data_IF_035443103830
#
_entry.id   IF_035443103830
#
_cell.length_a   1.000
_cell.length_b   1.000
_cell.length_c   1.000
_cell.angle_alpha   90.00
_cell.angle_beta   90.00
_cell.angle_gamma   90.00
#
_symmetry.space_group_name_H-M   'P 1'
#
loop_
_entity.id
_entity.type
_entity.pdbx_description
1 polymer ?
#
# COMPACT_ATOMS: atom_id res chain seq x y z
N UNK A 1 -6.90 4.59 11.88
CA UNK A 1 -7.09 5.17 10.87
C UNK A 1 -8.28 4.80 9.75
N UNK A 2 -8.45 6.44 8.30
CA UNK A 2 -9.21 5.68 7.00
C UNK A 2 -7.97 5.09 6.65
N UNK A 3 -9.02 4.23 5.71
CA UNK A 3 -7.88 3.30 4.61
C UNK A 3 -8.76 3.35 3.36
N UNK A 4 -8.19 3.88 2.45
CA UNK A 4 -8.23 3.79 0.97
C UNK A 4 -7.41 3.04 0.10
N UNK A 5 -8.55 2.38 -0.71
CA UNK A 5 -8.03 1.48 -1.82
C UNK A 5 -7.84 2.49 -2.99
N UNK A 6 -5.93 2.71 -3.44
CA UNK A 6 -5.75 3.51 -4.34
C UNK A 6 -5.62 2.88 -5.22
N UNK A 7 -6.82 2.80 -6.47
CA UNK A 7 -7.63 1.85 -7.66
C UNK A 7 -6.27 1.40 -8.04
N UNK A 8 -5.96 2.77 -9.02
CA UNK A 8 -5.12 2.79 -10.45
C UNK A 8 -3.30 3.12 -9.57
N UNK A 9 -3.23 3.04 -8.33
CA UNK A 9 -1.86 3.43 -8.46
C UNK A 9 -1.78 2.29 -7.40
N UNK A 10 -1.99 0.89 -7.63
CA UNK A 10 -2.06 -0.21 -7.35
C UNK A 10 -1.14 -0.23 -5.47
N UNK A 11 -2.02 0.15 -4.74
CA UNK A 11 -1.50 0.50 -3.17
C UNK A 11 -3.14 0.71 -1.98
N UNK A 12 -2.61 0.30 -1.14
CA UNK A 12 -3.57 1.22 0.31
C UNK A 12 -2.79 1.99 0.68
N UNK A 13 -3.44 2.99 1.30
CA UNK A 13 -2.97 4.37 1.96
C UNK A 13 -3.80 4.40 3.09
N UNK A 14 -2.95 4.50 4.22
CA UNK A 14 -3.78 4.86 5.23
C UNK A 14 -3.60 6.55 5.61
N UNK A 15 -4.89 7.31 5.91
CA UNK A 15 -4.96 8.35 6.37
C UNK A 15 -5.18 8.75 8.15
N UNK A 16 -4.70 10.37 8.66
CA UNK A 16 -5.54 10.38 9.60
C UNK A 16 -6.48 10.87 9.88
N UNK A 17 -7.80 10.05 10.47
CA UNK A 17 -9.25 10.96 10.08
C UNK A 17 -9.18 11.96 10.60
N UNK A 18 -8.67 12.28 11.80
CA UNK A 18 -9.19 13.61 12.38
C UNK A 18 -7.97 14.95 11.50
N UNK A 19 -6.94 14.44 11.14
CA UNK A 19 -6.12 15.57 10.59
C UNK A 19 -6.62 16.10 8.57
N UNK A 20 -6.89 14.56 8.36
CA UNK A 20 -6.80 14.27 6.49
C UNK A 20 -5.45 13.61 6.70
N UNK A 21 -4.42 13.90 6.71
CA UNK A 21 -3.36 13.44 6.30
C UNK A 21 -2.35 11.83 6.21
N UNK A 22 -1.75 11.80 5.05
CA UNK A 22 -1.51 10.69 4.88
C UNK A 22 -0.72 10.32 5.22
N UNK A 23 -0.86 8.86 5.86
CA UNK A 23 0.22 8.48 6.38
C UNK A 23 0.71 7.61 6.26
N UNK A 24 1.04 6.96 4.81
CA UNK A 24 2.12 6.51 4.22
C UNK A 24 0.78 5.37 3.77
N UNK A 25 1.53 4.14 2.85
CA UNK A 25 0.88 3.31 1.71
C UNK A 25 1.69 1.80 2.40
N UNK A 26 0.93 0.71 1.64
CA UNK A 26 1.37 -0.38 1.88
C UNK A 26 0.93 -1.14 -0.27
N UNK A 27 1.96 -1.59 -0.57
CA UNK A 27 1.90 -2.04 -1.71
C UNK A 27 3.23 -2.94 -1.91
N UNK A 28 3.95 -2.76 -3.40
CA UNK A 28 5.14 -3.20 -4.23
C UNK A 28 5.34 -1.68 -4.56
N UNK A 29 7.13 -1.66 -4.40
CA UNK A 29 7.90 -0.41 -4.51
C UNK A 29 8.36 -0.55 -5.98
N UNK A 30 8.03 0.39 -7.03
CA UNK A 30 8.39 0.88 -8.10
C UNK A 30 9.08 1.84 -8.63
N UNK A 31 9.30 2.78 -7.65
CA UNK A 31 10.55 3.60 -7.75
C UNK A 31 10.24 4.39 -5.79
N UNK A 32 11.81 4.88 -5.60
CA UNK A 32 11.80 5.17 -4.24
C UNK A 32 12.65 6.34 -4.81
N UNK A 33 13.23 6.94 -6.59
CA UNK A 33 13.65 7.95 -6.71
C UNK A 33 13.52 9.73 -6.88
N UNK A 34 13.97 10.81 -6.76
CA UNK A 34 13.26 11.97 -7.13
C UNK A 34 12.13 11.78 -8.01
N UNK A 35 11.35 12.70 -7.83
CA UNK A 35 11.04 13.55 -6.66
C UNK A 35 10.27 13.29 -5.50
N UNK A 36 10.35 11.50 -5.43
CA UNK A 36 9.66 11.15 -4.49
C UNK A 36 10.62 10.40 -3.37
N UNK A 37 11.51 11.05 -3.08
CA UNK A 37 12.25 10.03 -2.23
C UNK A 37 11.76 9.63 -1.15
N UNK A 38 11.84 8.17 -0.98
CA UNK A 38 11.47 7.23 0.43
C UNK A 38 12.62 7.89 1.31
N UNK A 39 11.58 7.31 2.71
CA UNK A 39 13.17 7.71 3.51
C UNK A 39 12.96 6.45 4.62
N UNK A 40 13.59 6.80 5.84
CA UNK A 40 13.49 5.36 6.50
C UNK A 40 13.62 3.89 5.68
N UNK A 41 13.09 3.12 7.12
CA UNK A 41 12.79 1.28 6.57
C UNK A 41 12.17 1.18 5.14
N UNK A 42 11.60 1.94 4.10
CA UNK A 42 10.97 1.87 2.72
C UNK A 42 12.31 2.01 1.61
N UNK A 43 13.15 3.43 2.36
CA UNK A 43 14.07 3.96 1.39
C UNK A 43 15.09 2.52 1.41
N UNK A 44 15.74 2.27 2.85
CA UNK A 44 16.92 1.13 3.01
C UNK A 44 15.99 -0.36 2.34
N UNK A 45 15.02 -0.62 2.12
CA UNK A 45 14.00 -1.98 1.23
C UNK A 45 14.35 -1.77 -0.22
N UNK A 46 14.55 -0.58 -0.52
CA UNK A 46 14.82 -0.49 -2.33
C UNK A 46 13.56 -0.29 -2.86
N UNK A 47 13.74 -0.60 -4.11
CA UNK A 47 12.62 -0.81 -5.66
C UNK A 47 12.14 -2.29 -5.41
N UNK A 48 11.56 -3.17 -5.68
CA UNK A 48 11.29 -4.49 -6.35
C UNK A 48 10.87 -5.40 -5.45
N UNK A 49 10.38 -4.51 -4.28
CA UNK A 49 10.43 -5.37 -2.95
C UNK A 49 8.96 -4.65 -2.37
N UNK A 50 8.13 -5.62 -1.46
CA UNK A 50 7.02 -5.07 -0.49
C UNK A 50 7.59 -4.18 0.21
N UNK A 51 6.57 -3.28 0.88
CA UNK A 51 6.86 -2.17 1.94
C UNK A 51 7.27 -2.23 2.87
N UNK A 52 8.13 -2.68 3.86
CA UNK A 52 8.22 -3.26 5.16
C UNK A 52 7.80 -2.97 6.22
N UNK A 53 6.95 -1.36 5.66
CA UNK A 53 6.11 -0.79 6.74
C UNK A 53 5.58 0.14 6.04
N UNK A 54 4.73 0.72 6.29
CA UNK A 54 3.73 1.95 5.82
C UNK A 54 4.48 2.87 5.41
N UNK A 55 4.64 3.11 3.60
CA UNK A 55 5.51 4.00 3.53
C UNK A 55 5.32 5.13 2.93
N UNK A 56 5.93 6.28 3.34
CA UNK A 56 5.61 7.90 2.59
C UNK A 56 6.46 7.95 1.55
N UNK A 57 6.18 8.56 0.18
CA UNK A 57 6.79 9.13 -0.83
C UNK A 57 6.53 7.58 -1.71
N UNK A 58 7.75 7.36 -2.88
CA UNK A 58 7.76 7.01 -4.02
C UNK A 58 6.33 6.89 -4.36
N UNK A 59 6.57 5.54 -5.69
CA UNK A 59 5.57 4.66 -6.20
C UNK A 59 4.91 3.70 -6.15
N UNK A 60 4.14 3.17 -5.98
CA UNK A 60 3.56 1.75 -5.61
C UNK A 60 4.08 1.50 -7.47
N UNK A 61 3.49 0.06 -7.70
CA UNK A 61 3.64 -0.62 -8.99
C UNK A 61 2.98 -1.81 -9.17
N UNK A 62 2.19 -2.07 -9.90
CA UNK A 62 1.51 -3.21 -10.21
C UNK A 62 2.67 -4.47 -10.33
N UNK A 63 2.88 -5.33 -9.74
CA UNK A 63 3.67 -6.55 -10.20
C UNK A 63 3.48 -7.91 -9.52
N UNK A 64 3.47 -8.87 -10.28
CA UNK A 64 3.03 -10.54 -10.42
C UNK A 64 2.07 -10.33 -9.40
N UNK A 65 1.97 -11.41 -8.51
CA UNK A 65 1.02 -12.30 -7.53
C UNK A 65 0.71 -12.50 -6.61
N UNK A 66 2.42 -11.99 -5.56
CA UNK A 66 2.66 -12.32 -4.72
C UNK A 66 1.72 -11.77 -3.58
N UNK A 67 1.93 -11.97 -2.45
CA UNK A 67 1.15 -10.99 -0.75
C UNK A 67 2.20 -9.65 -1.41
N UNK A 68 0.90 -8.54 -1.25
CA UNK A 68 1.56 -7.36 -0.80
C UNK A 68 1.62 -6.75 -2.51
N UNK A 69 1.61 -7.46 -3.70
CA UNK A 69 1.82 -6.83 -4.79
C UNK A 69 0.02 -6.85 -5.27
N UNK A 70 -0.50 -5.43 -4.97
CA UNK A 70 -2.08 -5.48 -5.78
C UNK A 70 -2.00 -4.80 -7.00
N UNK A 71 -3.11 -5.65 -7.87
CA UNK A 71 -3.45 -5.08 -9.12
C UNK A 71 -5.10 -4.41 -9.25
N UNK A 72 -5.17 -3.00 -9.40
CA UNK A 72 -6.72 -2.51 -9.14
C UNK A 72 -7.02 -2.90 -7.57
N UNK A 73 -6.32 -2.43 -6.75
CA UNK A 73 -7.28 -3.27 -5.42
C UNK A 73 -8.51 -2.05 -5.35
N UNK A 74 -9.61 -2.13 -5.28
CA UNK A 74 -10.80 -1.86 -5.17
C UNK A 74 -11.28 -1.38 -4.33
N UNK A 75 -12.36 -2.94 -3.07
CA UNK A 75 -13.31 -3.02 -2.59
C UNK A 75 -12.03 -2.65 -0.68
N UNK A 76 -12.71 -2.19 0.14
CA UNK A 76 -11.84 -2.38 1.39
C UNK A 76 -12.87 -2.59 2.83
N UNK A 77 -12.37 -3.55 3.41
CA UNK A 77 -13.58 -3.84 4.83
C UNK A 77 -12.41 -4.13 5.65
N UNK A 78 -12.84 -3.94 7.22
CA UNK A 78 -12.00 -4.72 8.01
C UNK A 78 -12.54 -4.91 9.39
N UNK A 79 -11.59 -5.20 10.61
CA UNK A 79 -11.83 -5.35 11.88
C UNK A 79 -11.35 -5.16 12.81
N UNK A 80 -11.16 -5.81 14.05
CA UNK A 80 -10.13 -5.14 14.69
C UNK A 80 -8.27 -5.78 14.55
N UNK A 81 -8.25 -6.13 13.98
CA UNK A 81 -6.65 -6.77 13.82
C UNK A 81 -6.82 -6.69 11.81
N UNK A 82 -7.39 -6.79 11.29
CA UNK A 82 -7.13 -6.54 10.12
C UNK A 82 -7.99 -5.87 9.22
N UNK A 83 -7.24 -5.89 7.43
CA UNK A 83 -8.10 -4.75 6.57
C UNK A 83 -8.17 -5.93 5.39
N UNK A 84 -9.12 -6.41 5.11
CA UNK A 84 -9.63 -7.08 4.01
C UNK A 84 -9.48 -6.10 2.84
N UNK A 85 -9.10 -6.93 1.65
CA UNK A 85 -9.10 -5.31 0.45
C UNK A 85 -8.84 -6.64 -0.70
N UNK A 86 -10.20 -6.29 -1.67
CA UNK A 86 -10.37 -6.70 -2.65
C UNK A 86 -9.54 -6.43 -3.70
N UNK A 87 -8.74 -7.43 -4.28
CA UNK A 87 -7.75 -7.14 -5.24
C UNK A 87 -8.02 -7.57 -7.04
N UNK A 88 -8.76 -7.08 -7.45
CA UNK A 88 -9.66 -7.64 -8.60
C UNK A 88 -9.00 -7.70 -9.97
N UNK A 89 -7.96 -7.11 -10.47
CA UNK A 89 -7.42 -7.97 -11.21
C UNK A 89 -6.32 -9.10 -11.11
N UNK A 90 -6.17 -9.14 -10.03
CA UNK A 90 -5.74 -10.45 -9.42
C UNK A 90 -6.81 -11.74 -9.02
N UNK A 91 -7.78 -11.21 -9.11
CA UNK A 91 -8.91 -12.30 -8.70
C UNK A 91 -8.68 -12.84 -7.28
N UNK A 92 -8.54 -12.01 -6.09
CA UNK A 92 -8.35 -12.26 -4.97
C UNK A 92 -8.65 -11.79 -3.95
N UNK A 93 -8.98 -12.17 -2.75
CA UNK A 93 -9.08 -11.40 -1.41
C UNK A 93 -7.54 -10.92 -0.73
N UNK A 94 -7.01 -10.05 -0.27
CA UNK A 94 -5.66 -9.96 0.61
C UNK A 94 -5.80 -9.16 1.87
N UNK A 95 -5.39 -9.54 2.87
CA UNK A 95 -5.41 -9.38 4.25
C UNK A 95 -4.32 -8.49 4.36
N UNK A 96 -4.40 -7.40 5.18
CA UNK A 96 -3.26 -6.69 5.70
C UNK A 96 -3.54 -6.26 7.20
N UNK A 97 -2.52 -6.92 8.23
CA UNK A 97 -2.41 -6.29 9.56
C UNK A 97 -2.99 -4.78 10.05
N UNK A 98 -3.68 -4.03 10.74
CA UNK A 98 -4.36 -3.08 11.12
C UNK A 98 -3.35 -1.90 11.51
N UNK A 99 -2.24 -3.13 12.51
CA UNK A 99 -1.42 -2.13 13.03
C UNK A 99 -0.12 -1.58 12.02
#
# INVERSE_FOLDING_TARGET
YLYVSDTNNHRIVRIDPETGTNMGWKGYIGSNSSPFAMTGTCLAAGTDVITPDWCNQGSAASAGRNLGEFDTPTGISGDSNYIYVLDSKNNRTMTLPRN
#
